data_IF_243886264146
#
_entry.id   IF_243886264146
#
_cell.length_a   1.000
_cell.length_b   1.000
_cell.length_c   1.000
_cell.angle_alpha   90.00
_cell.angle_beta   90.00
_cell.angle_gamma   90.00
#
_symmetry.space_group_name_H-M   'P 1'
#
loop_
_entity.id
_entity.type
_entity.pdbx_description
1 polymer ?
#
# COMPACT_ATOMS: atom_id res chain seq x y z
N UNK A 1 25.52 -8.86 21.62
CA UNK A 1 25.50 -7.15 22.16
C UNK A 1 25.19 -6.53 21.54
N UNK A 2 24.30 -6.02 21.35
CA UNK A 2 24.06 -4.44 20.50
C UNK A 2 24.69 -3.47 20.90
N UNK A 3 25.98 -2.89 19.57
CA UNK A 3 26.49 -1.69 20.40
C UNK A 3 26.37 -0.48 19.30
N UNK A 4 26.56 0.64 19.71
CA UNK A 4 26.21 2.28 18.96
C UNK A 4 24.91 2.10 17.91
N UNK A 5 23.32 1.49 18.82
CA UNK A 5 22.21 1.76 18.29
C UNK A 5 21.89 3.08 18.43
N UNK A 6 21.45 3.48 17.74
CA UNK A 6 20.83 5.26 17.43
C UNK A 6 19.37 4.64 18.28
N UNK A 7 18.77 4.92 19.28
CA UNK A 7 17.37 4.95 19.90
C UNK A 7 17.01 6.05 20.41
N UNK A 8 15.44 6.71 20.25
CA UNK A 8 14.79 7.48 20.62
C UNK A 8 14.61 6.68 22.37
N UNK A 9 14.93 8.15 23.24
CA UNK A 9 14.75 7.83 24.71
C UNK A 9 13.55 9.11 25.25
N UNK A 10 12.05 8.03 25.19
CA UNK A 10 11.04 9.17 25.75
C UNK A 10 11.11 8.84 27.62
N UNK A 11 11.56 10.04 27.90
CA UNK A 11 11.90 10.42 29.42
C UNK A 11 11.02 10.06 30.59
N UNK A 12 9.61 10.27 29.99
CA UNK A 12 8.72 9.77 30.65
C UNK A 12 7.71 8.10 30.75
N UNK A 13 9.16 7.62 30.01
CA UNK A 13 8.57 5.74 30.18
C UNK A 13 9.43 5.17 31.47
N UNK A 14 8.55 5.54 32.62
CA UNK A 14 8.96 4.60 33.96
C UNK A 14 9.05 3.10 33.89
N UNK A 15 8.36 2.59 32.83
CA UNK A 15 8.83 1.22 32.48
C UNK A 15 10.13 0.55 31.86
N UNK A 16 10.74 1.73 31.60
CA UNK A 16 12.00 1.72 30.69
C UNK A 16 11.66 0.51 29.63
N UNK A 17 10.40 0.37 29.12
CA UNK A 17 10.12 -0.76 27.77
C UNK A 17 11.21 0.18 26.79
N UNK A 18 11.65 -0.87 26.08
CA UNK A 18 12.44 -0.45 24.69
C UNK A 18 11.41 -1.19 23.52
N UNK A 19 11.45 0.11 23.00
CA UNK A 19 10.56 -0.89 21.25
C UNK A 19 11.82 -0.68 20.09
N UNK A 20 12.01 -2.24 19.50
CA UNK A 20 12.77 -2.21 18.28
C UNK A 20 12.27 -2.54 17.14
N UNK A 21 12.77 -2.03 16.21
CA UNK A 21 12.24 -2.06 14.52
C UNK A 21 12.78 -3.83 14.39
N UNK A 22 12.10 -4.51 13.20
CA UNK A 22 12.39 -5.87 12.93
C UNK A 22 13.45 -5.97 12.63
N UNK A 23 14.43 -5.26 11.58
CA UNK A 23 15.85 -5.24 11.82
C UNK A 23 16.43 -5.79 12.60
N UNK A 24 16.00 -4.85 13.94
CA UNK A 24 17.14 -5.49 14.86
C UNK A 24 16.53 -6.18 15.82
N UNK A 25 15.22 -6.86 15.69
CA UNK A 25 14.32 -8.22 16.32
C UNK A 25 15.57 -9.13 15.42
N UNK A 26 15.26 -8.69 14.38
CA UNK A 26 16.08 -10.45 13.64
C UNK A 26 18.13 -10.41 14.12
N UNK A 27 18.55 -9.42 14.09
CA UNK A 27 20.09 -8.96 14.40
C UNK A 27 19.93 -10.12 15.59
N UNK A 28 18.91 -10.01 16.85
CA UNK A 28 18.67 -10.40 17.85
C UNK A 28 18.56 -11.97 18.23
N UNK A 29 17.98 -12.56 16.47
CA UNK A 29 18.05 -14.18 16.39
C UNK A 29 16.56 -13.89 16.86
N UNK A 30 15.29 -12.63 16.79
CA UNK A 30 14.01 -13.00 17.29
C UNK A 30 13.66 -13.33 15.58
N UNK A 31 12.11 -14.09 15.07
CA UNK A 31 11.93 -14.14 14.24
C UNK A 31 10.43 -14.01 14.50
N UNK A 32 9.92 -13.06 13.43
CA UNK A 32 8.23 -12.31 13.83
C UNK A 32 7.40 -13.68 13.77
N UNK A 33 7.92 -14.56 12.50
CA UNK A 33 6.34 -15.59 12.50
C UNK A 33 6.61 -16.63 14.03
N UNK A 34 7.62 -17.10 14.23
CA UNK A 34 7.74 -17.91 15.73
C UNK A 34 6.98 -17.15 16.58
N UNK A 35 7.09 -15.64 16.83
CA UNK A 35 6.57 -14.91 17.98
C UNK A 35 4.98 -14.91 17.61
N UNK A 36 4.89 -14.94 16.17
CA UNK A 36 2.91 -14.71 15.93
C UNK A 36 2.33 -16.35 16.56
N UNK A 37 3.32 -17.48 16.28
CA UNK A 37 2.95 -19.11 16.41
C UNK A 37 2.87 -18.92 17.91
N UNK A 38 3.75 -18.47 18.56
CA UNK A 38 3.46 -18.41 19.84
C UNK A 38 2.33 -17.77 20.89
N UNK A 39 2.38 -16.33 19.96
CA UNK A 39 0.93 -15.49 20.44
C UNK A 39 -0.03 -15.87 20.11
N UNK A 40 -0.01 -16.84 19.03
CA UNK A 40 -1.43 -17.49 18.52
C UNK A 40 -1.47 -18.48 19.73
N UNK A 41 -0.62 -19.62 19.58
CA UNK A 41 -0.91 -20.50 20.44
C UNK A 41 -1.06 -19.96 22.39
N UNK A 42 -0.55 -18.81 22.95
CA UNK A 42 -1.08 -18.09 24.45
C UNK A 42 -2.27 -17.77 23.99
N UNK A 43 -2.85 -17.07 23.13
CA UNK A 43 -4.44 -16.96 22.91
C UNK A 43 -4.38 -16.57 21.45
N UNK A 44 -5.91 -17.20 20.95
CA UNK A 44 -6.02 -17.20 19.74
C UNK A 44 -6.90 -16.15 19.05
N UNK A 45 -7.29 -14.85 20.19
CA UNK A 45 -8.10 -13.72 20.05
C UNK A 45 -7.37 -12.92 20.97
N UNK A 46 -6.89 -11.76 20.49
CA UNK A 46 -6.25 -10.47 20.83
C UNK A 46 -7.05 -9.53 20.38
N UNK A 47 -7.46 -8.79 21.75
CA UNK A 47 -8.43 -7.92 21.82
C UNK A 47 -7.37 -6.64 21.37
N UNK A 48 -7.10 -5.65 20.33
CA UNK A 48 -6.08 -4.59 20.65
C UNK A 48 -7.79 -3.44 21.70
N UNK A 49 -6.95 -3.41 22.52
CA UNK A 49 -7.38 -2.06 23.29
C UNK A 49 -8.32 -0.98 22.33
N UNK A 50 -9.20 -0.51 23.27
CA UNK A 50 -10.01 0.86 22.17
C UNK A 50 -9.09 1.26 21.79
N UNK A 51 -9.17 2.15 20.39
CA UNK A 51 -8.66 2.97 19.83
C UNK A 51 -9.29 3.65 20.03
N UNK A 52 -8.82 5.27 21.06
CA UNK A 52 -9.43 6.32 21.37
C UNK A 52 -10.82 5.86 22.22
N UNK A 53 -10.38 5.73 23.53
CA UNK A 53 -11.99 5.86 24.18
C UNK A 53 -12.01 7.62 24.28
N UNK A 54 -13.31 7.88 23.56
CA UNK A 54 -13.64 9.48 23.69
C UNK A 54 -13.51 9.85 24.75
N UNK A 55 -13.14 9.61 25.68
CA UNK A 55 -12.72 10.06 27.12
C UNK A 55 -11.72 9.40 28.23
N UNK A 56 -10.55 10.13 27.77
CA UNK A 56 -9.00 9.58 28.47
C UNK A 56 -9.25 9.70 30.14
N UNK A 57 -9.72 8.16 31.14
CA UNK A 57 -9.28 8.75 31.89
C UNK A 57 -8.06 8.55 32.59
N UNK A 58 -7.48 9.84 32.92
CA UNK A 58 -5.94 10.31 33.22
C UNK A 58 -5.12 9.62 33.92
N UNK A 59 -5.78 7.83 34.22
CA UNK A 59 -4.78 7.36 34.85
C UNK A 59 -4.58 5.86 34.12
N UNK A 60 -4.93 6.18 32.48
CA UNK A 60 -4.24 4.84 31.79
C UNK A 60 -3.53 4.68 31.24
N UNK A 61 -2.23 4.74 31.81
CA UNK A 61 -0.82 4.39 30.77
C UNK A 61 -1.45 4.07 29.33
N UNK A 62 -0.66 4.77 28.42
CA UNK A 62 -0.39 4.41 27.11
C UNK A 62 -0.04 3.64 26.82
N UNK A 63 -0.50 2.68 26.10
CA UNK A 63 0.40 1.06 25.68
C UNK A 63 1.42 1.99 24.15
N UNK A 64 2.27 0.98 24.24
CA UNK A 64 3.69 0.85 23.32
C UNK A 64 2.95 1.92 22.32
N UNK A 65 2.57 0.93 21.92
CA UNK A 65 1.53 1.06 20.12
C UNK A 65 1.55 2.65 20.21
N UNK A 66 0.46 2.99 20.93
CA UNK A 66 -0.03 4.32 21.09
C UNK A 66 1.36 5.12 21.59
N UNK A 67 2.14 5.30 22.44
CA UNK A 67 3.44 5.57 22.25
C UNK A 67 3.84 5.84 21.25
N UNK A 68 4.58 4.82 20.55
CA UNK A 68 5.18 4.82 18.80
C UNK A 68 4.74 6.03 18.03
N UNK A 69 2.95 5.32 18.38
CA UNK A 69 2.19 6.65 17.13
C UNK A 69 2.29 7.82 17.36
N UNK A 70 2.54 8.80 18.97
CA UNK A 70 2.82 9.56 19.18
C UNK A 70 4.53 10.19 18.57
N UNK A 71 5.51 9.22 19.35
CA UNK A 71 6.62 9.21 18.53
C UNK A 71 6.72 9.63 16.61
N UNK A 72 6.52 9.42 15.99
CA UNK A 72 6.43 8.99 15.01
C UNK A 72 5.72 10.71 14.93
N UNK A 73 4.47 10.87 14.95
CA UNK A 73 3.71 12.23 15.15
C UNK A 73 4.56 13.34 14.78
N UNK A 74 5.72 13.13 16.02
CA UNK A 74 6.74 14.23 16.77
C UNK A 74 7.59 14.60 15.71
N UNK A 75 8.16 13.52 14.39
CA UNK A 75 9.26 13.71 13.58
C UNK A 75 8.74 13.15 12.43
N UNK A 76 8.20 14.69 12.00
CA UNK A 76 7.59 14.64 10.45
C UNK A 76 8.78 14.22 9.32
N UNK A 77 10.11 14.88 10.11
CA UNK A 77 10.85 14.87 9.15
C UNK A 77 12.71 14.44 9.94
N UNK A 78 12.83 13.06 10.29
CA UNK A 78 14.36 12.99 10.26
C UNK A 78 14.84 13.20 9.16
N UNK A 79 16.62 13.60 10.15
CA UNK A 79 17.60 13.47 8.33
C UNK A 79 17.96 11.70 8.22
N UNK A 80 17.21 11.00 7.53
CA UNK A 80 17.61 9.97 7.26
C UNK A 80 19.17 9.33 6.76
N UNK A 81 19.99 8.41 7.43
CA UNK A 81 21.34 8.08 6.86
C UNK A 81 21.25 7.54 5.40
N UNK A 82 22.15 8.17 4.91
CA UNK A 82 22.17 7.60 3.57
C UNK A 82 23.01 5.72 3.66
N UNK A 83 21.96 5.38 3.83
CA UNK A 83 22.24 3.70 3.89
C UNK A 83 21.09 2.99 4.94
N UNK A 84 20.17 3.63 5.42
CA UNK A 84 19.28 2.99 5.97
C UNK A 84 17.51 2.89 5.32
N UNK A 85 18.31 3.15 3.73
CA UNK A 85 16.91 3.88 2.59
C UNK A 85 16.37 2.34 2.22
N UNK A 86 17.06 1.09 2.19
CA UNK A 86 16.58 -0.19 1.48
C UNK A 86 16.23 -1.11 2.93
N UNK A 87 15.73 -0.36 3.82
CA UNK A 87 15.50 -1.85 5.21
C UNK A 87 14.08 -0.99 5.92
N UNK A 88 13.86 0.38 5.33
CA UNK A 88 12.18 0.67 6.44
C UNK A 88 11.08 -0.61 4.64
N UNK A 89 10.69 -1.46 5.03
CA UNK A 89 9.40 -1.44 4.34
C UNK A 89 8.79 -0.77 4.87
N UNK A 90 9.14 0.27 4.09
CA UNK A 90 7.38 1.14 3.72
C UNK A 90 6.83 -0.04 3.18
N UNK A 91 5.10 -0.22 3.93
CA UNK A 91 4.26 -0.61 3.53
C UNK A 91 4.26 -0.07 2.36
N UNK A 92 4.54 -0.35 0.94
CA UNK A 92 4.27 -0.26 -0.60
C UNK A 92 2.65 0.14 0.06
N UNK A 93 2.01 0.88 0.46
CA UNK A 93 1.05 1.53 -0.17
C UNK A 93 1.22 1.25 -2.09
N UNK A 94 1.13 0.11 -2.09
CA UNK A 94 0.62 0.13 -3.50
C UNK A 94 -0.17 1.07 -3.65
N UNK A 95 -0.12 1.90 -3.90
CA UNK A 95 -0.66 2.61 -5.60
C UNK A 95 -0.72 2.00 -6.63
N UNK A 96 -1.49 1.39 -6.72
CA UNK A 96 -1.89 0.90 -8.18
C UNK A 96 -2.37 1.57 -8.80
N UNK A 97 -1.05 1.98 -9.19
CA UNK A 97 -1.04 3.48 -10.36
C UNK A 97 -1.78 2.81 -11.92
N UNK A 98 -2.56 2.56 -12.10
CA UNK A 98 -2.49 2.69 -13.70
C UNK A 98 -1.27 1.93 -14.34
N UNK A 99 -0.94 1.05 -15.05
CA UNK A 99 -0.02 0.75 -15.75
C UNK A 99 -0.69 0.84 -17.13
N UNK A 100 -0.10 2.35 -17.64
CA UNK A 100 -0.65 2.49 -18.54
C UNK A 100 -0.01 1.90 -19.90
N UNK A 101 0.08 1.01 -19.88
CA UNK A 101 0.63 -0.09 -20.84
C UNK A 101 -0.75 -1.11 -21.47
N UNK A 102 -0.59 -1.45 -22.68
CA UNK A 102 -1.99 -2.23 -23.35
C UNK A 102 -1.92 -3.50 -22.41
N UNK A 103 -2.31 -4.29 -21.89
CA UNK A 103 -2.50 -5.55 -21.93
C UNK A 103 -1.97 -6.62 -22.57
N UNK A 104 -0.68 -7.58 -22.45
CA UNK A 104 0.16 -8.12 -23.15
C UNK A 104 -1.17 -9.62 -23.19
N UNK A 105 -2.06 -9.78 -23.73
CA UNK A 105 -2.92 -10.95 -23.73
C UNK A 105 -1.74 -12.17 -23.60
N UNK A 106 -1.20 -12.05 -24.41
CA UNK A 106 0.25 -13.57 -24.59
C UNK A 106 1.00 -13.85 -23.22
N UNK A 107 1.34 -13.04 -22.14
CA UNK A 107 1.42 -13.11 -21.07
C UNK A 107 0.71 -13.18 -19.67
N UNK A 108 -0.61 -12.86 -20.10
CA UNK A 108 -2.17 -13.03 -19.42
C UNK A 108 -2.25 -14.69 -19.73
N UNK A 109 -2.22 -14.84 -21.37
CA UNK A 109 -2.99 -16.45 -21.42
C UNK A 109 -1.17 -17.40 -20.78
N UNK A 110 0.10 -17.17 -20.77
CA UNK A 110 0.92 -17.94 -19.96
C UNK A 110 0.33 -18.38 -18.56
N UNK A 111 0.59 -16.84 -18.00
CA UNK A 111 -0.24 -16.71 -16.53
C UNK A 111 -0.86 -17.87 -16.01
N UNK A 112 -2.44 -17.82 -16.74
CA UNK A 112 -2.97 -18.47 -17.04
C UNK A 112 -3.29 -20.12 -17.02
N UNK A 113 -1.96 -20.56 -18.11
CA UNK A 113 -2.05 -22.07 -18.17
C UNK A 113 -1.20 -22.79 -17.14
N UNK A 114 -0.33 -22.04 -17.17
CA UNK A 114 0.50 -22.28 -15.35
C UNK A 114 -0.58 -22.49 -13.96
N UNK A 115 -1.87 -22.04 -14.27
CA UNK A 115 -2.92 -21.32 -12.68
C UNK A 115 -3.30 -22.74 -13.22
N UNK A 116 -4.14 -22.82 -14.82
CA UNK A 116 -4.49 -24.38 -14.85
C UNK A 116 -3.37 -25.82 -14.55
N UNK A 117 -1.79 -25.61 -14.62
CA UNK A 117 -1.20 -27.09 -14.43
C UNK A 117 -1.15 -26.83 -13.16
N UNK A 118 -0.68 -26.17 -11.93
CA UNK A 118 -1.10 -25.92 -10.56
C UNK A 118 -2.35 -26.61 -9.95
N UNK A 119 -3.36 -26.77 -10.45
CA UNK A 119 -4.93 -26.83 -10.63
C UNK A 119 -4.65 -28.70 -10.40
N UNK A 120 -4.10 -29.12 -11.66
CA UNK A 120 -4.03 -30.69 -11.87
C UNK A 120 -2.94 -31.11 -11.22
N UNK A 121 -2.24 -30.55 -10.44
CA UNK A 121 -1.29 -31.04 -9.43
C UNK A 121 -2.11 -30.97 -8.20
N UNK A 122 -3.03 -30.17 -7.98
CA UNK A 122 -3.92 -30.11 -6.93
C UNK A 122 -5.64 -31.30 -7.08
N UNK A 123 -5.09 -32.03 -8.30
CA UNK A 123 -6.22 -32.85 -7.96
C UNK A 123 -7.28 -32.63 -9.38
N UNK A 124 -7.49 -31.83 -10.26
CA UNK A 124 -8.08 -31.07 -11.16
C UNK A 124 -7.98 -32.84 -12.40
N UNK A 125 -9.74 -33.00 -12.37
CA UNK A 125 -9.67 -33.73 -13.31
C UNK A 125 -9.53 -33.61 -15.09
N UNK A 126 -9.14 -34.50 -15.85
CA UNK A 126 -9.08 -34.29 -17.42
C UNK A 126 -10.08 -33.75 -17.81
N UNK A 127 -11.34 -33.99 -17.86
CA UNK A 127 -12.21 -33.27 -17.98
C UNK A 127 -12.52 -32.10 -17.53
N UNK A 128 -12.33 -31.60 -15.96
CA UNK A 128 -12.14 -30.54 -15.59
C UNK A 128 -11.05 -29.65 -16.02
N UNK A 129 -9.94 -29.76 -16.27
CA UNK A 129 -8.84 -29.14 -17.27
C UNK A 129 -9.61 -28.81 -18.42
N UNK A 130 -10.02 -29.47 -19.59
CA UNK A 130 -10.08 -29.22 -20.74
C UNK A 130 -11.40 -28.19 -20.70
N UNK A 131 -12.47 -28.16 -19.30
CA UNK A 131 -13.32 -27.34 -19.32
C UNK A 131 -12.82 -25.67 -18.54
N UNK A 132 -11.91 -25.44 -18.17
CA UNK A 132 -11.50 -24.18 -17.43
C UNK A 132 -10.14 -23.64 -18.49
N UNK A 133 -9.68 -24.43 -19.31
CA UNK A 133 -8.99 -24.20 -20.15
C UNK A 133 -10.01 -23.37 -21.44
N UNK A 134 -10.91 -23.91 -21.66
CA UNK A 134 -11.90 -24.14 -22.54
C UNK A 134 -12.77 -22.50 -21.93
N UNK A 135 -13.01 -22.33 -20.53
CA UNK A 135 -13.47 -20.80 -20.07
C UNK A 135 -12.58 -19.60 -20.24
N UNK A 136 -10.79 -20.15 -19.84
CA UNK A 136 -10.16 -19.28 -19.89
C UNK A 136 -9.88 -18.41 -20.84
N UNK A 137 -9.58 -19.48 -22.31
CA UNK A 137 -9.13 -19.09 -23.54
C UNK A 137 -10.84 -17.76 -24.28
N UNK A 138 -12.18 -18.48 -23.93
CA UNK A 138 -12.55 -17.38 -24.01
C UNK A 138 -13.01 -16.17 -23.48
N UNK A 139 -12.70 -16.49 -22.02
CA UNK A 139 -12.15 -15.24 -21.65
C UNK A 139 -11.27 -14.49 -20.97
N UNK A 140 -10.17 -14.36 -22.25
CA UNK A 140 -8.74 -14.16 -21.76
C UNK A 140 -8.66 -12.39 -21.17
N UNK A 141 -9.66 -11.77 -22.22
CA UNK A 141 -9.95 -10.33 -22.45
C UNK A 141 -10.38 -10.08 -20.67
N UNK A 142 -11.14 -10.53 -19.76
CA UNK A 142 -11.04 -10.33 -18.37
C UNK A 142 -10.02 -10.40 -17.70
N UNK A 143 -9.01 -10.72 -18.04
CA UNK A 143 -7.81 -10.87 -16.63
C UNK A 143 -6.85 -9.61 -17.41
N UNK A 144 -6.03 -9.34 -16.42
CA UNK A 144 -5.26 -8.07 -15.96
C UNK A 144 -4.47 -8.74 -15.33
N UNK A 145 -2.15 -9.02 -15.19
CA UNK A 145 -1.54 -9.08 -14.57
C UNK A 145 -1.13 -7.89 -14.12
N UNK A 146 -2.24 -6.33 -14.10
CA UNK A 146 -1.75 -5.74 -13.84
C UNK A 146 -2.67 -4.51 -13.92
N UNK A 147 -3.34 -3.42 -13.10
CA UNK A 147 -4.06 -2.63 -13.71
C UNK A 147 -4.10 -2.00 -14.95
N UNK A 148 -4.49 -2.09 -15.87
CA UNK A 148 -4.27 -1.68 -17.19
C UNK A 148 -5.46 -0.55 -17.77
N UNK A 149 -4.54 0.42 -18.88
CA UNK A 149 -5.15 1.19 -20.12
C UNK A 149 -6.59 0.40 -20.40
N UNK A 150 -7.78 0.48 -19.76
CA UNK A 150 -8.56 -0.84 -20.18
C UNK A 150 -9.51 0.55 -21.03
N UNK A 151 -10.49 0.40 -22.06
CA UNK A 151 -11.27 1.24 -22.04
C UNK A 151 -12.55 1.60 -21.21
N UNK A 152 -12.94 2.79 -21.33
CA UNK A 152 -14.11 3.24 -20.25
C UNK A 152 -14.98 2.08 -20.36
N UNK A 153 -15.88 1.86 -19.61
CA UNK A 153 -17.56 1.02 -19.56
C UNK A 153 -18.24 1.87 -20.12
N UNK A 154 -18.84 0.91 -20.92
CA UNK A 154 -20.30 1.69 -21.82
C UNK A 154 -21.42 2.15 -20.79
N UNK A 155 -20.78 3.38 -20.37
CA UNK A 155 -22.05 3.90 -19.58
C UNK A 155 -22.05 5.61 -19.69
N UNK A 156 -23.13 6.25 -19.54
CA UNK A 156 -23.11 7.45 -19.37
C UNK A 156 -22.26 8.37 -18.61
N UNK A 157 -21.26 9.20 -19.37
CA UNK A 157 -20.48 10.09 -18.08
C UNK A 157 -20.89 10.48 -17.02
N UNK A 158 -20.39 10.18 -15.74
CA UNK A 158 -20.49 11.17 -14.44
C UNK A 158 -20.95 12.68 -14.59
N UNK A 159 -22.16 12.93 -14.26
CA UNK A 159 -22.16 14.46 -14.39
C UNK A 159 -22.05 14.76 -12.75
N UNK A 160 -21.51 16.03 -12.70
CA UNK A 160 -21.19 16.74 -11.18
C UNK A 160 -22.14 17.71 -11.23
N UNK A 161 -22.91 17.54 -9.86
CA UNK A 161 -24.11 18.64 -9.50
C UNK A 161 -23.26 19.72 -8.44
N UNK A 162 -23.35 20.75 -8.74
CA UNK A 162 -22.70 21.55 -7.75
C UNK A 162 -24.04 22.52 -7.25
N UNK A 163 -23.61 22.94 -5.55
CA UNK A 163 -24.37 23.14 -4.69
C UNK A 163 -25.00 25.05 -5.72
N UNK A 164 -26.05 25.47 -5.38
CA UNK A 164 -26.60 26.91 -5.78
C UNK A 164 -25.60 27.58 -5.75
N UNK A 165 -24.80 27.84 -4.67
CA UNK A 165 -24.10 29.21 -3.97
C UNK A 165 -22.38 29.10 -4.79
N UNK A 166 -22.61 27.86 -5.38
CA UNK A 166 -20.85 27.47 -5.48
C UNK A 166 -20.39 28.12 -6.49
N UNK A 167 -18.72 29.08 -6.02
CA UNK A 167 -18.07 29.48 -6.33
C UNK A 167 -16.74 28.90 -7.27
N UNK A 168 -16.56 29.37 -8.17
CA UNK A 168 -15.04 28.62 -8.51
C UNK A 168 -13.99 29.66 -7.95
N UNK A 169 -13.33 28.57 -7.01
CA UNK A 169 -12.07 28.96 -6.78
C UNK A 169 -10.36 28.79 -7.32
N UNK A 170 -9.81 29.64 -7.78
CA UNK A 170 -8.33 29.47 -8.27
C UNK A 170 -7.55 28.94 -6.79
N UNK A 171 -7.06 27.61 -6.73
CA UNK A 171 -5.69 27.61 -5.77
C UNK A 171 -4.49 28.25 -6.13
N UNK A 172 -3.57 28.28 -5.34
CA UNK A 172 -2.22 28.94 -5.58
C UNK A 172 -1.32 27.82 -5.79
N UNK A 173 -0.55 27.52 -7.16
CA UNK A 173 0.27 26.88 -7.53
C UNK A 173 1.22 26.08 -6.58
N UNK A 174 1.58 25.03 -5.63
CA UNK A 174 2.60 24.62 -4.90
C UNK A 174 4.17 24.40 -5.68
N UNK A 175 4.59 25.00 -4.60
CA UNK A 175 6.32 24.78 -4.87
C UNK A 175 6.59 23.03 -4.67
N UNK A 176 7.21 22.48 -5.69
CA UNK A 176 7.95 21.06 -5.37
C UNK A 176 9.18 21.20 -5.64
N UNK A 177 10.02 19.93 -4.46
CA UNK A 177 11.06 19.89 -5.16
C UNK A 177 11.47 19.87 -6.62
N UNK A 178 12.61 19.87 -6.82
CA UNK A 178 13.21 18.92 -8.38
C UNK A 178 12.73 17.57 -8.03
N UNK A 179 13.05 16.91 -7.48
CA UNK A 179 12.72 15.35 -7.76
C UNK A 179 11.01 15.07 -8.29
N UNK A 180 10.24 15.52 -7.05
CA UNK A 180 8.71 15.63 -6.86
C UNK A 180 8.69 15.92 -8.30
N UNK A 181 8.40 17.34 -8.97
CA UNK A 181 8.28 17.96 -9.88
C UNK A 181 9.13 16.77 -10.90
N UNK A 182 10.02 16.45 -11.04
CA UNK A 182 10.60 15.65 -12.18
C UNK A 182 9.37 14.49 -12.50
N UNK A 183 9.09 14.12 -10.86
CA UNK A 183 7.77 12.67 -11.03
C UNK A 183 6.65 12.93 -11.65
N UNK A 184 6.18 14.24 -11.38
CA UNK A 184 4.93 14.92 -11.64
C UNK A 184 4.47 15.23 -13.22
N UNK A 185 5.92 15.49 -13.47
CA UNK A 185 5.85 15.59 -14.90
C UNK A 185 6.26 14.24 -15.62
N UNK A 186 6.90 12.96 -15.29
CA UNK A 186 6.58 12.22 -15.94
C UNK A 186 5.08 11.33 -15.91
N UNK A 187 4.64 11.31 -15.00
CA UNK A 187 3.21 10.80 -14.74
C UNK A 187 1.94 11.85 -15.44
N UNK A 188 2.33 12.82 -15.34
CA UNK A 188 1.12 13.63 -16.19
C UNK A 188 1.78 13.46 -17.87
N UNK A 189 2.78 13.30 -18.24
CA UNK A 189 3.24 13.05 -19.20
C UNK A 189 1.97 11.99 -20.09
N UNK A 190 3.00 10.86 -19.08
CA UNK A 190 1.78 9.61 -19.09
C UNK A 190 0.35 9.54 -19.15
N UNK A 191 -0.59 10.67 -18.36
CA UNK A 191 -1.76 10.56 -18.21
C UNK A 191 -2.43 10.90 -19.41
N UNK A 192 -1.49 12.11 -19.85
CA UNK A 192 -1.66 12.60 -21.06
C UNK A 192 -2.02 11.97 -22.49
N UNK A 193 -0.76 10.73 -22.46
CA UNK A 193 -0.44 10.02 -23.43
C UNK A 193 -1.76 8.93 -23.66
N UNK A 194 -1.86 8.67 -22.38
CA UNK A 194 -3.42 7.52 -22.49
C UNK A 194 -4.62 8.55 -22.19
N UNK A 195 -4.89 9.64 -22.59
CA UNK A 195 -6.10 10.10 -22.49
C UNK A 195 -7.06 10.40 -21.04
N UNK A 196 -6.21 10.16 -20.25
CA UNK A 196 -6.95 10.05 -19.15
C UNK A 196 -7.21 11.50 -18.53
N UNK A 197 -6.13 12.66 -18.65
CA UNK A 197 -6.30 13.60 -18.80
C UNK A 197 -5.88 14.81 -19.97
N UNK A 198 -6.60 15.73 -19.62
CA UNK A 198 -6.22 16.54 -21.07
C UNK A 198 -6.24 18.20 -20.74
N UNK A 199 -5.78 19.40 -21.81
CA UNK A 199 -5.51 20.33 -21.05
C UNK A 199 -6.60 21.33 -21.25
N UNK A 200 -6.99 21.71 -20.64
CA UNK A 200 -8.43 22.63 -20.27
C UNK A 200 -8.01 24.41 -20.06
N UNK A 201 -8.14 24.55 -21.74
CA UNK A 201 -7.79 25.68 -22.16
C UNK A 201 -9.15 27.28 -21.52
N UNK A 202 -9.81 26.50 -21.44
CA UNK A 202 -11.18 27.18 -20.44
C UNK A 202 -10.88 27.33 -19.32
N UNK A 203 -9.81 26.81 -18.38
CA UNK A 203 -10.02 27.27 -17.56
C UNK A 203 -9.36 28.95 -17.07
N UNK A 204 -10.42 29.60 -16.53
CA UNK A 204 -9.74 31.04 -16.17
C UNK A 204 -9.88 31.18 -14.47
#
# INVERSE_FOLDING_TARGET
MLRNLKCYVEEANDAMDLTVGRPIMEILGYSTDKLLVEARDASPEWELGPTASANPSEDSADTALQRMCRLQVGTRDPPMPEGEADGIERHEIRTALPSMHPTDLNEVVKYLERKIEIAEQMGLSLDGRAKLRAVMRVRVDNFRLEFGNDPPVWVTPMQVRLKDDARPVRAQPRRYSPNDRAFLDRHTAALLAHGLVYKNHRSR
#
